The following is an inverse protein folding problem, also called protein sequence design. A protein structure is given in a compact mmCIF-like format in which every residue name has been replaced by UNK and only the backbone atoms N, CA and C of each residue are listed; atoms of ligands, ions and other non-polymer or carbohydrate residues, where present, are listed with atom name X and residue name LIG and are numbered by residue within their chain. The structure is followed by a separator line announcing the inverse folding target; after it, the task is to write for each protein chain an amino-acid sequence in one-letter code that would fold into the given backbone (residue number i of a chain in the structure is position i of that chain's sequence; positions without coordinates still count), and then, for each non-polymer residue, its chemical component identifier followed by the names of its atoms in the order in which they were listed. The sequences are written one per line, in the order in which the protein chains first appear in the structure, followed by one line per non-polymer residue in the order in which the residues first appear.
data_IF_462199675422
#
_entry.id   IF_462199675422
#
_cell.length_a   1.000
_cell.length_b   1.000
_cell.length_c   1.000
_cell.angle_alpha   90.00
_cell.angle_beta   90.00
_cell.angle_gamma   90.00
#
_symmetry.space_group_name_H-M   'P 1'
#
loop_
_entity.id
_entity.type
_entity.pdbx_description
1 polymer ?
#
# COMPACT_ATOMS: atom_id res chain seq x y z
N UNK A 1 28.84 -4.57 5.40
CA UNK A 1 27.23 -4.21 4.99
C UNK A 1 26.93 -4.54 3.81
N UNK A 2 26.82 -5.67 3.86
CA UNK A 2 26.05 -7.06 2.77
C UNK A 2 24.38 -5.79 2.41
N UNK A 3 25.17 -5.47 1.06
CA UNK A 3 23.65 -4.82 0.27
C UNK A 3 22.69 -5.82 0.60
N UNK A 4 21.39 -5.93 0.94
CA UNK A 4 20.60 -6.89 0.89
C UNK A 4 20.06 -6.86 -0.44
N UNK A 5 20.32 -7.46 -1.56
CA UNK A 5 19.88 -7.44 -2.65
C UNK A 5 18.02 -7.31 -2.45
N UNK A 6 17.64 -5.91 -3.38
CA UNK A 6 16.26 -5.34 -3.54
C UNK A 6 15.23 -6.85 -3.27
N UNK A 7 15.82 -7.83 -4.77
CA UNK A 7 14.65 -8.77 -4.36
C UNK A 7 14.73 -9.94 -3.29
N UNK A 8 15.48 -9.69 -2.22
CA UNK A 8 14.95 -10.15 -0.72
C UNK A 8 13.99 -9.79 0.07
N UNK A 9 13.19 -8.52 -0.44
CA UNK A 9 12.22 -8.12 0.10
C UNK A 9 10.84 -8.79 0.09
N UNK A 10 10.45 -9.66 -0.79
CA UNK A 10 9.92 -10.91 -1.39
C UNK A 10 9.76 -11.78 -0.82
N UNK A 11 10.96 -12.29 -0.24
CA UNK A 11 11.18 -13.97 0.08
C UNK A 11 10.68 -14.48 1.27
N UNK A 12 10.30 -15.78 0.99
CA UNK A 12 9.33 -16.97 1.10
C UNK A 12 8.94 -17.25 2.95
N UNK A 13 9.86 -15.98 4.19
CA UNK A 13 10.16 -16.98 5.11
C UNK A 13 9.03 -16.47 6.07
N UNK A 14 8.14 -15.64 5.53
CA UNK A 14 6.43 -15.22 6.19
C UNK A 14 5.77 -16.12 6.02
N UNK A 15 5.51 -16.82 4.83
CA UNK A 15 4.43 -17.51 4.89
C UNK A 15 4.72 -19.42 5.73
N UNK A 16 6.31 -19.68 5.60
CA UNK A 16 6.63 -20.58 6.60
C UNK A 16 6.34 -20.53 8.29
N UNK A 17 6.58 -19.11 8.38
CA UNK A 17 6.56 -18.45 9.74
C UNK A 17 5.00 -19.07 10.18
N UNK A 18 4.35 -18.66 9.78
CA UNK A 18 2.42 -18.59 9.86
C UNK A 18 2.14 -19.93 9.97
N UNK A 19 2.57 -21.01 8.81
CA UNK A 19 2.19 -22.53 8.88
C UNK A 19 2.84 -22.92 10.42
N UNK A 20 3.90 -22.80 10.94
CA UNK A 20 4.68 -22.96 11.92
C UNK A 20 3.91 -22.87 13.24
N UNK A 21 3.76 -21.31 13.18
CA UNK A 21 2.58 -20.17 14.28
C UNK A 21 1.27 -21.15 14.32
N UNK A 22 0.97 -21.72 12.84
CA UNK A 22 -0.30 -22.50 12.91
C UNK A 22 -0.18 -23.81 13.98
N UNK A 23 0.68 -24.53 13.66
CA UNK A 23 0.86 -25.92 13.82
C UNK A 23 1.51 -25.72 15.61
N UNK A 24 1.96 -24.72 15.69
CA UNK A 24 2.11 -24.53 17.48
C UNK A 24 0.35 -23.92 18.49
N UNK A 25 -0.20 -23.12 17.72
CA UNK A 25 -1.25 -22.62 18.18
C UNK A 25 -2.25 -24.40 18.00
N UNK A 26 -2.13 -24.91 17.34
CA UNK A 26 -2.63 -26.10 17.33
C UNK A 26 -2.04 -27.39 18.48
N UNK A 27 -1.05 -27.12 19.02
CA UNK A 27 -0.05 -28.18 19.77
C UNK A 27 -0.49 -27.25 20.82
N UNK A 28 -1.00 -26.04 21.09
CA UNK A 28 -1.49 -24.94 22.50
C UNK A 28 -2.54 -25.65 23.11
N UNK A 29 -3.52 -26.06 21.97
CA UNK A 29 -5.07 -26.45 22.18
C UNK A 29 -5.29 -27.47 22.41
N UNK A 30 -4.34 -28.61 21.62
CA UNK A 30 -4.49 -29.97 22.14
C UNK A 30 -3.89 -30.29 23.81
N UNK A 31 -2.55 -29.76 24.09
CA UNK A 31 -2.06 -29.89 25.69
C UNK A 31 -3.64 -29.47 26.54
N UNK A 32 -4.19 -28.21 26.35
CA UNK A 32 -5.18 -27.90 26.90
C UNK A 32 -6.34 -28.95 27.22
N UNK A 33 -6.53 -29.52 25.72
CA UNK A 33 -7.68 -30.76 25.97
C UNK A 33 -6.80 -31.85 26.72
N UNK A 34 -5.92 -31.88 26.79
CA UNK A 34 -5.27 -32.92 27.43
C UNK A 34 -5.51 -32.95 29.28
N UNK A 35 -5.53 -31.61 29.68
CA UNK A 35 -5.83 -30.88 30.56
C UNK A 35 -7.08 -30.99 31.25
N UNK A 36 -8.32 -30.52 30.30
CA UNK A 36 -9.48 -30.95 30.68
C UNK A 36 -10.13 -32.42 30.63
N UNK A 37 -9.38 -33.29 30.27
CA UNK A 37 -9.22 -35.10 30.17
C UNK A 37 -9.04 -35.39 31.44
N UNK A 38 -7.90 -34.99 31.87
CA UNK A 38 -7.30 -35.18 33.73
C UNK A 38 -8.58 -34.49 34.50
N UNK A 39 -8.77 -33.38 34.11
CA UNK A 39 -9.48 -32.61 34.98
C UNK A 39 -11.08 -33.42 35.11
N UNK A 40 -11.46 -34.11 34.33
CA UNK A 40 -12.61 -34.54 34.11
C UNK A 40 -12.65 -35.94 34.87
N UNK A 41 -11.60 -36.80 34.90
CA UNK A 41 -10.86 -37.85 35.92
C UNK A 41 -11.52 -37.20 37.11
N UNK A 42 -10.37 -36.55 37.63
CA UNK A 42 -10.50 -35.93 38.74
C UNK A 42 -11.97 -35.55 39.23
N UNK A 43 -12.64 -34.75 38.65
CA UNK A 43 -13.99 -34.67 38.59
C UNK A 43 -15.32 -35.74 38.93
N UNK A 44 -14.89 -37.27 38.18
CA UNK A 44 -15.57 -38.45 38.81
C UNK A 44 -15.23 -39.13 39.94
N UNK A 45 -13.60 -38.78 40.32
CA UNK A 45 -13.22 -38.95 41.79
C UNK A 45 -13.93 -38.04 43.21
N UNK A 46 -14.54 -36.74 42.52
CA UNK A 46 -15.00 -36.12 43.61
C UNK A 46 -16.92 -36.62 43.67
N UNK A 47 -17.31 -36.76 42.51
CA UNK A 47 -18.82 -36.98 42.31
C UNK A 47 -18.86 -38.76 43.24
N UNK A 48 -17.78 -39.31 43.30
CA UNK A 48 -17.53 -40.57 44.25
C UNK A 48 -17.49 -40.93 45.58
N UNK A 49 -16.63 -39.62 45.98
CA UNK A 49 -16.85 -39.44 47.20
C UNK A 49 -17.88 -38.67 47.50
N UNK A 50 -18.58 -37.74 46.80
CA UNK A 50 -19.92 -36.90 47.26
C UNK A 50 -21.32 -37.74 47.67
N UNK A 51 -21.23 -38.79 47.20
CA UNK A 51 -22.17 -39.84 47.09
C UNK A 51 -21.71 -40.71 47.80
N UNK A 52 -20.79 -41.05 48.24
CA UNK A 52 -19.97 -42.10 50.08
C UNK A 52 -20.20 -41.08 51.06
N UNK A 53 -20.73 -39.88 50.83
CA UNK A 53 -20.93 -39.01 52.80
C UNK A 53 -22.05 -38.86 52.52
N UNK A 54 -22.69 -38.62 53.89
CA UNK A 54 -24.28 -38.22 54.32
C UNK A 54 -24.44 -37.06 53.98
N UNK A 55 -25.03 -36.83 53.23
CA UNK A 55 -26.26 -35.54 53.01
C UNK A 55 -26.41 -34.75 54.21
N UNK A 56 -25.41 -33.54 54.17
CA UNK A 56 -25.78 -32.28 55.67
C UNK A 56 -25.91 -30.60 54.73
N UNK A 57 -27.56 -30.79 55.15
CA UNK A 57 -27.60 -28.98 54.37
C UNK A 57 -26.87 -28.07 55.29
N UNK A 58 -26.17 -28.45 56.15
CA UNK A 58 -25.00 -27.17 57.28
C UNK A 58 -24.56 -26.47 55.65
N UNK A 59 -24.18 -25.26 55.79
CA UNK A 59 -23.61 -24.42 54.91
C UNK A 59 -21.67 -24.86 54.67
N UNK A 60 -21.30 -25.37 56.39
CA UNK A 60 -20.19 -25.69 56.16
C UNK A 60 -19.78 -26.76 56.04
N UNK A 61 -20.75 -27.45 55.70
CA UNK A 61 -20.30 -29.48 55.64
C UNK A 61 -19.35 -29.94 55.08
N UNK A 62 -18.95 -30.54 54.78
CA UNK A 62 -17.99 -31.61 54.10
C UNK A 62 -18.91 -31.77 52.61
N UNK A 63 -20.01 -31.83 52.52
CA UNK A 63 -20.55 -32.43 51.76
C UNK A 63 -20.61 -30.95 50.49
N UNK A 64 -21.48 -29.71 51.46
CA UNK A 64 -20.85 -28.24 50.76
C UNK A 64 -19.44 -28.08 50.08
N UNK A 65 -18.37 -28.15 51.38
CA UNK A 65 -17.22 -28.16 50.53
C UNK A 65 -16.94 -28.70 49.43
N UNK A 66 -17.27 -29.89 49.08
CA UNK A 66 -16.99 -30.98 48.05
C UNK A 66 -17.94 -30.85 46.52
N UNK A 67 -19.35 -30.19 47.18
CA UNK A 67 -19.88 -29.37 45.91
C UNK A 67 -19.34 -28.02 45.38
N UNK A 68 -19.11 -27.29 46.35
CA UNK A 68 -18.36 -26.06 46.11
C UNK A 68 -16.74 -26.11 44.82
N UNK A 69 -16.30 -27.55 45.24
CA UNK A 69 -15.23 -27.83 44.70
C UNK A 69 -15.65 -28.21 43.32
N UNK A 70 -16.29 -29.32 43.52
CA UNK A 70 -16.98 -29.76 42.23
C UNK A 70 -17.29 -28.82 41.28
N UNK A 71 -18.20 -27.44 41.66
CA UNK A 71 -18.47 -26.38 40.68
C UNK A 71 -17.55 -25.87 40.03
N UNK A 72 -16.36 -25.89 41.00
CA UNK A 72 -15.11 -24.89 40.59
C UNK A 72 -14.15 -25.39 39.38
N UNK A 73 -14.25 -26.78 39.43
CA UNK A 73 -13.58 -27.73 39.16
C UNK A 73 -14.55 -27.37 37.43
N UNK A 74 -15.79 -27.85 37.67
CA UNK A 74 -16.14 -27.99 35.95
C UNK A 74 -16.65 -26.75 35.57
N UNK A 75 -16.56 -25.27 36.28
CA UNK A 75 -16.58 -23.60 35.53
C UNK A 75 -15.13 -23.80 35.26
N UNK A 76 -13.44 -24.22 36.07
CA UNK A 76 -12.44 -24.26 34.60
C UNK A 76 -12.26 -25.15 33.97
N UNK A 77 -12.79 -25.96 33.71
CA UNK A 77 -12.41 -27.34 32.85
C UNK A 77 -13.57 -26.86 31.72
N UNK A 78 -14.71 -25.61 31.64
CA UNK A 78 -15.44 -25.18 30.45
C UNK A 78 -14.59 -24.35 30.22
N UNK A 79 -14.64 -22.91 30.71
CA UNK A 79 -12.93 -22.22 30.78
C UNK A 79 -12.05 -22.23 29.63
N UNK A 80 -11.21 -23.32 29.83
CA UNK A 80 -10.28 -24.13 29.43
C UNK A 80 -10.40 -24.81 28.10
N UNK A 81 -11.74 -25.33 28.23
CA UNK A 81 -12.58 -25.87 27.04
C UNK A 81 -12.33 -24.47 25.50
N UNK A 82 -12.91 -23.40 25.70
CA UNK A 82 -12.92 -22.45 24.74
C UNK A 82 -11.76 -22.06 24.93
N UNK A 83 -10.78 -22.18 25.34
CA UNK A 83 -9.65 -21.57 25.10
C UNK A 83 -8.66 -22.42 24.09
N UNK A 84 -9.12 -23.64 24.75
CA UNK A 84 -8.64 -24.83 23.67
C UNK A 84 -9.33 -25.15 22.00
N UNK A 85 -10.42 -24.39 22.30
CA UNK A 85 -11.28 -24.56 21.16
C UNK A 85 -11.18 -22.75 20.39
N UNK A 86 -10.33 -21.95 20.78
CA UNK A 86 -9.81 -20.36 20.58
C UNK A 86 -8.69 -20.56 19.52
N UNK A 87 -7.63 -21.64 20.19
CA UNK A 87 -6.28 -22.42 19.56
C UNK A 87 -6.37 -22.61 18.40
N UNK A 88 -7.56 -23.44 18.51
CA UNK A 88 -7.97 -24.69 17.18
C UNK A 88 -8.33 -24.00 16.08
N UNK A 89 -9.26 -22.86 16.48
CA UNK A 89 -9.94 -22.05 15.25
C UNK A 89 -9.02 -21.70 14.32
N UNK A 90 -7.73 -20.58 15.59
CA UNK A 90 -6.68 -19.86 14.97
C UNK A 90 -5.69 -20.71 14.11
N UNK A 91 -5.20 -21.68 14.89
CA UNK A 91 -4.60 -22.43 13.83
C UNK A 91 -4.81 -22.69 12.69
N UNK A 92 -6.78 -23.17 12.20
CA UNK A 92 -7.04 -23.56 10.94
C UNK A 92 -7.20 -22.38 10.29
N UNK A 93 -7.74 -21.03 10.71
CA UNK A 93 -7.64 -19.95 10.11
C UNK A 93 -5.85 -19.82 9.62
N UNK A 94 -5.14 -19.87 10.15
CA UNK A 94 -3.55 -19.52 10.01
C UNK A 94 -3.31 -20.46 8.27
N UNK A 95 -3.76 -21.09 8.77
CA UNK A 95 -3.23 -22.44 7.60
C UNK A 95 -3.37 -22.05 5.76
N UNK A 96 -4.44 -21.08 5.94
CA UNK A 96 -4.96 -20.36 4.28
C UNK A 96 -5.69 -19.35 4.60
N UNK A 97 -5.47 -18.33 3.69
CA UNK A 97 -6.03 -17.51 3.43
C UNK A 97 -7.64 -17.90 2.81
N UNK A 98 -8.75 -18.71 3.52
CA UNK A 98 -9.53 -19.47 2.71
C UNK A 98 -10.73 -18.48 2.35
N UNK A 99 -10.61 -17.14 2.68
CA UNK A 99 -11.85 -16.54 2.17
C UNK A 99 -11.61 -15.54 0.87
N UNK A 100 -10.23 -15.15 0.83
CA UNK A 100 -9.70 -14.55 -0.25
C UNK A 100 -9.98 -14.62 -1.65
N UNK A 101 -10.73 -13.79 -2.74
CA UNK A 101 -11.57 -14.15 -3.66
C UNK A 101 -10.45 -13.43 -5.26
N UNK A 102 -9.19 -13.31 -4.48
CA UNK A 102 -7.94 -12.43 -5.52
C UNK A 102 -7.80 -13.88 -6.37
N UNK A 103 -7.88 -13.52 -7.54
CA UNK A 103 -7.30 -14.55 -8.55
C UNK A 103 -5.70 -13.61 -8.31
N UNK A 104 -4.72 -15.08 -8.32
CA UNK A 104 -3.50 -15.24 -8.33
C UNK A 104 -2.97 -15.06 -9.64
N UNK A 105 -1.91 -14.55 -10.11
CA UNK A 105 -1.23 -14.13 -11.29
C UNK A 105 -0.40 -15.25 -11.23
N UNK A 106 -0.55 -15.54 -12.86
CA UNK A 106 0.35 -16.89 -13.57
C UNK A 106 1.74 -16.40 -13.95
N UNK A 107 2.17 -15.40 -13.53
CA UNK A 107 3.54 -14.69 -13.80
C UNK A 107 4.03 -14.40 -11.77
N UNK A 108 5.27 -15.22 -11.80
CA UNK A 108 5.61 -15.62 -10.65
C UNK A 108 6.15 -14.68 -9.76
N UNK A 109 6.59 -13.61 -10.20
CA UNK A 109 6.95 -12.63 -9.52
C UNK A 109 5.82 -11.31 -9.18
N UNK A 110 4.77 -11.42 -9.60
CA UNK A 110 3.66 -10.50 -9.05
C UNK A 110 3.00 -11.73 -8.46
N UNK A 111 2.72 -12.98 -8.15
CA UNK A 111 2.06 -14.02 -7.38
C UNK A 111 3.01 -13.82 -6.38
N UNK A 112 4.38 -13.68 -5.97
CA UNK A 112 5.16 -13.45 -4.83
C UNK A 112 4.80 -12.82 -4.04
N UNK A 113 4.65 -11.29 -4.89
CA UNK A 113 3.69 -10.45 -3.62
C UNK A 113 2.51 -10.60 -3.13
N UNK A 114 1.98 -10.84 -4.49
CA UNK A 114 0.48 -11.07 -4.12
C UNK A 114 0.51 -12.12 -2.43
N UNK A 115 1.04 -13.18 -2.86
CA UNK A 115 0.92 -14.24 -1.22
C UNK A 115 1.45 -13.58 0.05
N UNK A 116 2.79 -12.51 -0.51
CA UNK A 116 3.16 -12.07 1.03
C UNK A 116 2.13 -11.10 1.30
N UNK A 117 1.59 -10.10 0.66
CA UNK A 117 0.44 -9.01 1.39
C UNK A 117 -0.84 -9.80 1.65
N UNK A 118 -1.43 -10.83 0.62
CA UNK A 118 -2.37 -11.54 1.27
C UNK A 118 -2.13 -12.79 3.08
N UNK A 119 -0.95 -13.43 2.65
CA UNK A 119 -0.96 -13.92 4.26
C UNK A 119 -0.48 -12.71 5.24
N UNK A 120 0.23 -11.56 5.15
CA UNK A 120 0.34 -10.31 5.82
C UNK A 120 -1.01 -10.11 6.55
N UNK A 121 -1.92 -9.47 5.43
CA UNK A 121 -3.26 -9.13 5.96
C UNK A 121 -4.08 -10.67 6.97
N UNK A 122 -3.80 -11.78 6.23
CA UNK A 122 -4.68 -12.71 7.17
C UNK A 122 -4.20 -13.24 7.91
N UNK A 123 -2.90 -12.67 8.19
CA UNK A 123 -2.16 -13.50 10.00
C UNK A 123 -2.72 -12.00 10.75
N UNK A 124 -2.43 -10.78 10.50
CA UNK A 124 -3.02 -10.05 10.91
C UNK A 124 -4.46 -10.46 11.57
N UNK A 125 -5.46 -10.35 10.63
CA UNK A 125 -6.92 -10.79 10.36
C UNK A 125 -7.15 -12.21 12.07
N UNK A 126 -6.38 -12.72 11.50
CA UNK A 126 -6.13 -14.18 12.42
C UNK A 126 -5.72 -13.68 13.62
N UNK A 127 -5.07 -13.19 13.88
CA UNK A 127 -4.66 -12.35 15.57
C UNK A 127 -5.89 -11.68 16.27
N UNK A 128 -6.52 -10.85 15.09
CA UNK A 128 -7.22 -9.80 16.15
C UNK A 128 -8.51 -10.72 16.12
N UNK A 129 -8.96 -11.65 15.55
CA UNK A 129 -10.28 -12.48 15.44
C UNK A 129 -9.79 -13.41 16.68
N UNK A 130 -9.19 -14.10 16.89
CA UNK A 130 -8.15 -14.44 18.21
C UNK A 130 -8.66 -13.64 19.58
N UNK A 131 -8.24 -12.87 19.31
CA UNK A 131 -8.42 -11.47 20.70
C UNK A 131 -9.44 -11.62 20.84
N UNK A 132 -10.83 -11.24 19.52
CA UNK A 132 -12.00 -10.74 20.07
C UNK A 132 -13.06 -12.13 20.62
N UNK A 133 -12.52 -13.41 19.85
CA UNK A 133 -12.92 -15.06 20.01
C UNK A 133 -12.32 -14.95 21.93
N UNK A 134 -11.47 -14.57 22.24
CA UNK A 134 -10.59 -15.00 23.51
C UNK A 134 -11.19 -14.00 24.34
N UNK A 135 -11.70 -12.43 24.18
CA UNK A 135 -12.61 -11.95 25.11
C UNK A 135 -13.97 -12.10 25.24
N UNK A 136 -14.59 -12.75 24.04
CA UNK A 136 -16.14 -12.82 24.20
C UNK A 136 -16.53 -14.09 25.06
N UNK A 137 -15.36 -15.25 24.50
CA UNK A 137 -15.86 -16.58 25.28
C UNK A 137 -15.03 -16.73 26.39
N UNK A 138 -14.12 -16.56 27.01
CA UNK A 138 -13.62 -16.89 27.89
C UNK A 138 -13.78 -15.57 29.49
N UNK A 139 -14.35 -15.71 30.24
CA UNK A 139 -14.64 -14.81 31.08
C UNK A 139 -13.62 -14.03 32.43
N UNK A 140 -12.36 -14.98 32.13
CA UNK A 140 -11.48 -14.56 32.73
C UNK A 140 -10.72 -13.42 31.77
N UNK A 141 -10.83 -13.58 30.80
CA UNK A 141 -9.87 -12.88 29.69
C UNK A 141 -10.60 -11.44 29.57
N UNK A 142 -12.21 -11.87 29.48
CA UNK A 142 -13.35 -10.28 29.37
C UNK A 142 -13.16 -9.09 30.24
N UNK A 143 -12.47 -10.36 31.67
CA UNK A 143 -12.52 -8.97 32.57
C UNK A 143 -10.83 -8.40 32.67
N UNK A 144 -10.27 -8.59 32.25
CA UNK A 144 -9.03 -7.98 31.65
C UNK A 144 -8.64 -6.82 30.70
N UNK A 145 -8.00 -5.74 31.60
CA UNK A 145 -8.15 -4.72 30.73
C UNK A 145 -7.19 -4.40 29.87
N UNK A 146 -6.46 -5.51 29.64
CA UNK A 146 -5.44 -5.58 28.19
C UNK A 146 -6.68 -5.48 26.93
N UNK A 147 -7.94 -6.20 27.55
CA UNK A 147 -8.28 -6.27 26.44
C UNK A 147 -9.95 -5.63 26.11
N UNK A 148 -10.14 -4.49 26.73
CA UNK A 148 -10.98 -3.07 26.92
C UNK A 148 -11.37 -3.13 25.30
N UNK A 149 -12.53 -2.88 25.15
CA UNK A 149 -13.23 -2.75 23.48
C UNK A 149 -12.51 -1.30 23.02
N UNK A 150 -12.00 -0.66 23.92
CA UNK A 150 -11.49 0.88 23.20
C UNK A 150 -9.81 0.46 22.95
N UNK A 151 -9.24 -0.79 23.39
CA UNK A 151 -7.46 -1.28 22.99
C UNK A 151 -8.16 -1.98 21.99
N UNK A 152 -9.10 -2.93 21.42
CA UNK A 152 -8.91 -3.62 20.72
C UNK A 152 -9.70 -2.62 19.37
N UNK A 153 -10.43 -1.63 19.29
CA UNK A 153 -11.20 -1.41 18.38
C UNK A 153 -10.26 -0.78 17.29
N UNK A 154 -8.82 0.33 17.41
CA UNK A 154 -8.11 0.36 16.56
C UNK A 154 -7.66 -0.65 15.67
N UNK A 155 -7.49 -1.95 16.08
CA UNK A 155 -6.92 -2.83 15.44
C UNK A 155 -8.00 -3.82 14.40
N UNK A 156 -9.36 -3.58 14.82
CA UNK A 156 -10.36 -4.28 14.06
C UNK A 156 -10.26 -3.05 12.53
N UNK A 157 -10.33 -1.49 13.47
CA UNK A 157 -10.59 -1.24 11.95
C UNK A 157 -9.39 -1.12 10.90
N UNK A 158 -7.87 -1.41 11.88
CA UNK A 158 -6.90 -1.68 10.46
C UNK A 158 -7.19 -2.89 9.97
N UNK A 159 -7.54 -3.46 10.73
CA UNK A 159 -7.61 -5.50 10.04
C UNK A 159 -8.72 -4.95 8.89
N UNK A 160 -9.53 -4.64 8.88
CA UNK A 160 -10.48 -4.00 8.19
C UNK A 160 -10.55 -3.17 6.76
N UNK A 161 -9.86 -2.20 7.36
CA UNK A 161 -9.31 -1.51 6.31
C UNK A 161 -8.19 -2.05 5.27
N UNK A 162 -7.17 -2.29 6.13
CA UNK A 162 -6.11 -3.37 5.22
C UNK A 162 -6.88 -4.27 3.73
N UNK A 163 -8.13 -5.24 4.60
CA UNK A 163 -9.05 -6.12 3.01
C UNK A 163 -9.39 -4.65 2.02
N UNK A 164 -10.05 -3.52 2.77
CA UNK A 164 -10.79 -2.83 2.16
C UNK A 164 -9.54 -1.71 0.59
N UNK A 165 -8.84 -1.43 1.57
CA UNK A 165 -7.89 -0.61 0.78
C UNK A 165 -7.14 -1.76 -0.43
N UNK A 166 -6.88 -2.47 -0.25
CA UNK A 166 -6.09 -3.90 -0.89
C UNK A 166 -7.62 -4.38 -2.23
N UNK A 167 -8.29 -4.51 -1.75
CA UNK A 167 -9.94 -4.76 -3.34
C UNK A 167 -9.73 -3.32 -3.60
N UNK A 168 -9.84 -2.04 -3.25
CA UNK A 168 -9.86 -0.74 -3.92
C UNK A 168 -8.63 -1.14 -4.91
N UNK A 169 -7.61 -0.81 -4.81
CA UNK A 169 -6.29 -1.32 -5.44
C UNK A 169 -5.95 -1.90 -6.43
N UNK A 170 -6.76 -3.07 -6.28
CA UNK A 170 -7.28 -3.97 -7.27
C UNK A 170 -8.06 -3.91 -8.19
N UNK A 171 -9.49 -2.95 -8.47
CA UNK A 171 -11.02 -2.41 -8.60
C UNK A 171 -10.10 -1.35 -9.59
N UNK A 172 -8.80 -0.74 -9.72
CA UNK A 172 -8.70 0.05 -10.16
C UNK A 172 -8.32 -0.06 -11.96
N UNK A 173 -8.97 0.62 -12.62
CA UNK A 173 -8.36 0.01 -14.28
C UNK A 173 -7.76 1.31 -14.86
N UNK A 174 -6.69 1.03 -15.18
CA UNK A 174 -5.68 2.00 -15.73
C UNK A 174 -5.60 1.99 -16.78
N UNK A 175 -6.60 1.48 -17.69
CA UNK A 175 -7.01 0.85 -19.29
C UNK A 175 -7.62 2.20 -19.84
N UNK A 176 -8.63 2.92 -18.75
CA UNK A 176 -9.12 4.25 -18.76
C UNK A 176 -8.59 5.71 -19.42
N UNK A 177 -9.36 6.06 -19.98
CA UNK A 177 -8.71 7.85 -19.82
C UNK A 177 -8.07 8.43 -18.64
N UNK A 178 -7.03 8.97 -18.64
CA UNK A 178 -6.44 9.85 -17.50
C UNK A 178 -7.59 10.53 -16.75
N UNK A 179 -8.23 11.14 -16.74
CA UNK A 179 -9.55 11.29 -16.00
C UNK A 179 -10.09 10.64 -15.43
N UNK A 180 -10.62 9.49 -15.67
CA UNK A 180 -11.24 8.52 -15.11
C UNK A 180 -10.04 7.81 -14.10
N UNK A 181 -8.88 7.40 -14.36
CA UNK A 181 -8.21 7.19 -13.85
C UNK A 181 -7.73 8.24 -12.52
N UNK A 182 -7.35 9.27 -12.43
CA UNK A 182 -7.42 10.09 -11.85
C UNK A 182 -8.65 10.45 -10.30
N UNK A 183 -10.06 10.17 -11.11
CA UNK A 183 -11.09 10.01 -10.48
C UNK A 183 -11.42 8.61 -9.31
N UNK A 184 -10.70 7.52 -9.42
CA UNK A 184 -11.08 6.30 -9.21
C UNK A 184 -9.99 6.34 -8.21
N UNK A 185 -8.69 6.83 -8.57
CA UNK A 185 -7.47 7.66 -7.56
C UNK A 185 -7.74 8.64 -6.44
N UNK A 186 -8.89 9.40 -6.38
CA UNK A 186 -9.38 10.20 -5.84
C UNK A 186 -8.33 11.61 -5.55
N UNK A 187 -7.54 11.98 -6.68
CA UNK A 187 -5.91 12.49 -7.13
C UNK A 187 -6.53 13.79 -8.14
N UNK A 188 -5.83 14.61 -7.76
CA UNK A 188 -6.53 16.21 -8.37
C UNK A 188 -6.21 15.66 -10.25
N UNK A 189 -6.41 17.01 -10.99
CA UNK A 189 -6.27 16.76 -12.40
C UNK A 189 -4.46 17.68 -12.55
N UNK A 190 -4.11 18.17 -11.77
CA UNK A 190 -2.98 18.48 -11.49
C UNK A 190 -1.62 17.52 -11.66
N UNK A 191 -1.42 16.51 -11.32
CA UNK A 191 -0.92 15.42 -10.75
C UNK A 191 -1.34 14.14 -11.93
N UNK A 192 0.03 13.35 -11.84
CA UNK A 192 -0.26 12.12 -12.74
C UNK A 192 -0.76 10.86 -12.04
N UNK A 193 -1.75 9.91 -12.83
CA UNK A 193 -2.20 8.83 -11.76
C UNK A 193 -0.79 8.33 -11.52
N UNK A 194 -1.12 7.51 -10.45
CA UNK A 194 -0.22 7.13 -9.08
C UNK A 194 0.88 6.23 -9.80
N UNK A 195 0.73 5.00 -10.93
CA UNK A 195 1.09 4.07 -11.44
C UNK A 195 2.19 4.80 -12.08
N UNK A 196 1.31 5.31 -12.98
CA UNK A 196 2.41 6.30 -14.13
C UNK A 196 3.27 7.01 -13.75
N UNK A 197 3.01 7.88 -12.36
CA UNK A 197 4.11 8.88 -11.87
C UNK A 197 5.19 7.79 -11.57
N UNK A 198 4.46 6.69 -10.86
CA UNK A 198 5.69 5.89 -10.03
C UNK A 198 7.09 5.23 -11.30
N UNK A 199 5.88 4.28 -12.54
CA UNK A 199 7.00 4.05 -13.56
C UNK A 199 8.05 5.15 -14.23
N UNK A 200 6.74 6.34 -14.75
CA UNK A 200 7.71 7.53 -15.32
C UNK A 200 9.24 7.51 -14.64
N UNK A 201 8.94 8.00 -12.95
CA UNK A 201 9.58 8.09 -11.81
C UNK A 201 10.67 7.23 -11.47
N UNK A 202 10.71 6.14 -11.85
CA UNK A 202 11.82 4.81 -11.93
C UNK A 202 12.40 5.30 -13.50
N UNK A 203 11.86 5.09 -14.60
CA UNK A 203 12.38 5.09 -15.49
C UNK A 203 13.27 6.20 -16.07
N UNK A 204 12.70 7.41 -15.17
CA UNK A 204 13.67 8.77 -15.42
C UNK A 204 14.88 8.76 -14.35
N UNK A 205 15.02 8.09 -13.26
CA UNK A 205 16.32 7.70 -12.60
C UNK A 205 16.77 6.50 -12.60
N UNK A 206 16.58 5.79 -13.87
CA UNK A 206 17.15 4.42 -13.98
C UNK A 206 18.32 5.08 -14.96
N UNK A 207 19.56 3.87 -14.43
CA UNK A 207 21.29 4.48 -15.32
C UNK A 207 20.91 3.57 -16.63
N UNK A 208 20.61 2.46 -16.88
CA UNK A 208 20.77 1.55 -17.84
C UNK A 208 19.48 1.72 -18.71
N UNK A 209 19.55 2.43 -19.54
CA UNK A 209 17.95 2.94 -20.63
C UNK A 209 18.23 2.20 -21.83
N UNK A 210 18.84 1.02 -22.77
CA UNK A 210 19.34 0.89 -24.04
C UNK A 210 18.09 0.53 -24.55
N UNK A 211 18.19 1.09 -25.85
CA UNK A 211 16.80 0.70 -26.35
C UNK A 211 15.09 0.94 -25.59
N UNK A 212 15.01 1.81 -24.54
CA UNK A 212 13.85 2.01 -23.62
C UNK A 212 12.83 2.54 -24.69
N UNK A 213 11.79 1.68 -24.92
CA UNK A 213 10.84 2.13 -25.54
C UNK A 213 11.09 1.87 -26.97
N UNK A 214 12.28 0.94 -27.30
CA UNK A 214 12.16 0.13 -28.88
C UNK A 214 11.83 -1.49 -28.12
N UNK A 215 12.90 -1.58 -27.16
CA UNK A 215 12.82 -3.36 -26.44
C UNK A 215 11.34 -3.64 -26.50
N UNK A 216 11.01 -4.81 -27.04
CA UNK A 216 9.61 -5.50 -26.75
C UNK A 216 9.81 -6.56 -25.39
N UNK A 217 8.70 -5.70 -24.42
CA UNK A 217 8.97 -7.14 -23.34
C UNK A 217 7.87 -8.01 -23.79
N UNK A 218 7.89 -9.06 -22.65
CA UNK A 218 6.74 -10.32 -22.97
C UNK A 218 5.14 -10.28 -22.65
N UNK A 219 4.29 -10.32 -24.00
CA UNK A 219 3.02 -9.98 -23.92
C UNK A 219 2.05 -10.53 -23.11
N UNK A 220 2.51 -11.97 -22.93
CA UNK A 220 1.61 -12.40 -21.29
C UNK A 220 1.94 -11.74 -19.95
N UNK A 221 3.29 -11.43 -19.84
CA UNK A 221 3.95 -10.89 -18.51
C UNK A 221 3.19 -9.07 -18.62
N UNK A 222 3.57 -8.40 -19.43
CA UNK A 222 3.08 -7.07 -19.64
C UNK A 222 1.51 -6.85 -19.46
N UNK A 223 0.43 -7.70 -19.35
CA UNK A 223 -0.88 -7.98 -19.31
C UNK A 223 -0.97 -7.86 -18.16
N UNK A 224 -0.45 -9.33 -17.29
CA UNK A 224 -0.48 -9.76 -16.03
C UNK A 224 0.44 -8.45 -15.10
N UNK A 225 1.10 -7.60 -15.79
CA UNK A 225 1.11 -6.28 -14.62
C UNK A 225 0.50 -5.22 -15.53
N UNK A 226 -0.58 -5.11 -16.18
CA UNK A 226 -1.48 -4.08 -16.13
C UNK A 226 -2.61 -4.26 -15.56
N UNK A 227 -2.83 -5.49 -15.14
CA UNK A 227 -4.06 -6.12 -14.71
C UNK A 227 -3.75 -6.00 -13.11
N UNK A 228 -2.57 -6.39 -12.54
CA UNK A 228 -2.13 -6.09 -11.33
C UNK A 228 -1.41 -4.73 -10.75
N UNK A 229 -1.41 -3.92 -11.69
CA UNK A 229 -0.72 -2.52 -11.89
C UNK A 229 -1.03 -1.76 -10.26
N UNK A 230 -1.89 -1.89 -10.08
CA UNK A 230 -2.58 -1.87 -7.99
C UNK A 230 -1.54 -1.90 -7.34
N UNK A 231 -0.96 -3.43 -7.51
CA UNK A 231 -0.74 -4.14 -6.05
C UNK A 231 0.99 -4.02 -6.76
N UNK A 232 1.58 -4.07 -7.19
CA UNK A 232 2.91 -3.94 -7.84
C UNK A 232 4.13 -3.43 -7.44
N UNK A 233 4.75 -3.60 -6.56
CA UNK A 233 5.94 -2.88 -6.53
C UNK A 233 7.14 -2.73 -7.68
N UNK A 234 6.35 -1.79 -8.63
CA UNK A 234 7.59 -1.02 -9.58
C UNK A 234 9.21 -1.16 -9.78
N UNK A 235 10.00 -0.78 -8.22
CA UNK A 235 11.08 -0.62 -7.89
C UNK A 235 11.67 -2.14 -8.38
N UNK A 236 11.38 -3.58 -8.77
CA UNK A 236 11.67 -4.44 -8.71
C UNK A 236 11.80 -5.17 -10.59
N UNK A 237 10.84 -3.83 -11.25
CA UNK A 237 10.45 -4.28 -12.55
C UNK A 237 11.64 -4.21 -13.10
N UNK A 238 11.76 -4.50 -14.97
CA UNK A 238 13.00 -3.82 -15.43
C UNK A 238 12.19 -2.76 -16.45
N UNK A 239 13.32 -1.90 -17.14
CA UNK A 239 12.69 -0.57 -17.26
C UNK A 239 12.39 -0.94 -18.87
N UNK A 240 12.67 -2.00 -19.39
CA UNK A 240 11.81 -2.56 -20.84
C UNK A 240 10.29 -3.11 -20.55
N UNK A 241 9.97 -3.74 -19.63
CA UNK A 241 8.37 -3.86 -19.30
C UNK A 241 7.70 -2.50 -18.72
N UNK A 242 8.50 -1.84 -18.04
CA UNK A 242 7.79 -0.25 -17.56
C UNK A 242 7.61 0.39 -18.61
N UNK A 243 8.11 0.42 -19.89
CA UNK A 243 8.66 1.53 -20.85
C UNK A 243 7.41 0.63 -21.86
N UNK A 244 7.15 -0.62 -22.10
CA UNK A 244 5.95 -1.81 -23.12
C UNK A 244 4.88 -0.78 -21.85
N UNK A 245 4.61 -1.10 -20.76
CA UNK A 245 3.50 -1.17 -19.91
C UNK A 245 2.67 0.67 -20.42
N UNK A 246 4.03 1.64 -20.73
CA UNK A 246 3.78 3.14 -20.77
C UNK A 246 3.24 2.72 -22.25
N UNK A 247 4.03 2.29 -23.08
CA UNK A 247 3.21 2.20 -24.46
C UNK A 247 2.35 1.80 -25.11
N UNK A 248 1.82 0.65 -24.26
CA UNK A 248 0.47 -0.36 -24.15
C UNK A 248 -0.24 0.67 -23.84
N UNK A 249 -0.39 1.23 -22.62
CA UNK A 249 -1.75 2.75 -22.39
C UNK A 249 -1.64 3.72 -23.20
N UNK A 250 -1.04 4.11 -24.00
CA UNK A 250 -1.01 5.32 -25.23
C UNK A 250 -1.66 4.39 -25.96
N UNK A 251 -1.25 3.40 -26.77
CA UNK A 251 -1.85 2.59 -28.03
C UNK A 251 -2.91 2.25 -27.56
N UNK A 252 -3.61 1.47 -26.24
CA UNK A 252 -5.02 1.14 -25.92
C UNK A 252 -5.88 1.74 -25.21
N UNK A 253 -5.47 3.26 -24.92
CA UNK A 253 -6.92 4.03 -24.16
C UNK A 253 -7.57 3.90 -24.85
N UNK A 254 -8.75 4.47 -24.28
CA UNK A 254 -9.84 4.88 -25.59
C UNK A 254 -9.96 6.49 -26.11
N UNK A 255 -9.38 6.96 -25.13
CA UNK A 255 -9.43 8.84 -25.71
C UNK A 255 -7.51 9.21 -25.49
N UNK A 256 -6.83 9.20 -26.77
CA UNK A 256 -5.51 9.14 -27.13
C UNK A 256 -4.70 10.35 -25.72
N UNK A 257 -3.72 10.51 -25.56
CA UNK A 257 -3.04 11.19 -24.43
C UNK A 257 -3.08 12.66 -24.76
N UNK A 258 -2.68 12.52 -26.67
CA UNK A 258 -3.07 13.95 -27.43
C UNK A 258 -4.33 14.18 -27.37
N UNK A 259 -5.42 14.76 -27.20
CA UNK A 259 -6.89 14.45 -27.25
C UNK A 259 -7.00 14.66 -29.16
N UNK A 260 -7.99 13.93 -29.34
CA UNK A 260 -8.56 13.64 -30.26
C UNK A 260 -9.12 14.87 -31.22
N UNK A 261 -9.70 15.57 -30.43
CA UNK A 261 -10.41 16.63 -31.20
C UNK A 261 -8.93 18.10 -31.70
N UNK A 262 -7.49 17.79 -30.66
CA UNK A 262 -6.41 18.98 -31.20
C UNK A 262 -5.60 18.13 -32.21
N UNK A 263 -6.23 17.11 -32.92
CA UNK A 263 -5.83 16.17 -33.89
C UNK A 263 -5.30 16.90 -35.29
N UNK A 264 -6.64 16.96 -35.72
CA UNK A 264 -6.55 18.20 -37.15
C UNK A 264 -6.10 19.03 -37.15
N UNK A 265 -5.84 19.76 -35.90
CA UNK A 265 -5.38 21.14 -36.17
C UNK A 265 -3.62 20.91 -35.66
N UNK A 266 -3.38 20.03 -34.99
CA UNK A 266 -1.72 19.43 -35.06
C UNK A 266 -1.35 19.06 -36.56
N UNK A 267 -1.89 18.11 -36.87
CA UNK A 267 -1.24 17.87 -38.58
C UNK A 267 -1.33 19.14 -39.26
N UNK A 268 -2.33 19.98 -39.80
CA UNK A 268 -2.61 20.95 -40.29
C UNK A 268 -1.47 21.54 -40.11
N UNK A 269 -0.59 22.36 -38.81
CA UNK A 269 0.31 23.01 -38.20
C UNK A 269 1.46 22.22 -38.43
N UNK A 270 1.19 21.04 -38.47
CA UNK A 270 2.55 19.87 -38.25
C UNK A 270 3.25 20.34 -40.56
N UNK A 271 2.23 19.96 -41.24
CA UNK A 271 2.25 20.16 -42.62
C UNK A 271 2.52 21.65 -42.88
N UNK A 272 1.89 22.58 -42.51
CA UNK A 272 2.16 23.74 -43.32
C UNK A 272 3.51 24.36 -42.65
N UNK A 273 3.86 24.32 -41.44
CA UNK A 273 4.81 25.11 -40.79
C UNK A 273 6.62 24.45 -40.27
N UNK A 274 6.57 22.50 -40.36
CA UNK A 274 7.48 22.40 -40.35
C UNK A 274 8.41 22.63 -40.44
N UNK A 275 8.93 23.40 -41.76
CA UNK A 275 10.46 23.80 -41.93
C UNK A 275 10.40 25.35 -41.35
N UNK A 276 9.57 25.78 -40.78
CA UNK A 276 9.48 26.96 -40.00
C UNK A 276 9.50 27.12 -38.75
N UNK A 277 9.89 26.76 -37.74
CA UNK A 277 10.66 25.97 -36.09
C UNK A 277 9.74 27.58 -35.49
N UNK A 278 10.32 28.54 -35.73
CA UNK A 278 9.30 29.60 -34.94
C UNK A 278 7.69 29.77 -35.11
N UNK A 279 7.29 29.89 -36.16
CA UNK A 279 6.01 29.51 -36.99
C UNK A 279 4.99 28.42 -36.35
N UNK A 280 5.96 27.14 -36.17
CA UNK A 280 5.54 26.04 -35.35
C UNK A 280 5.11 26.09 -34.53
N UNK A 281 6.57 26.70 -33.49
CA UNK A 281 6.23 26.84 -32.06
C UNK A 281 5.07 27.61 -31.61
N UNK A 282 4.92 28.74 -31.98
CA UNK A 282 4.09 29.66 -31.84
C UNK A 282 2.76 29.58 -31.82
N UNK A 283 2.29 28.56 -33.28
CA UNK A 283 1.13 27.62 -33.99
C UNK A 283 0.50 26.75 -32.78
N UNK A 284 1.87 25.89 -31.91
CA UNK A 284 1.43 24.88 -31.33
C UNK A 284 0.85 25.16 -30.07
N UNK A 285 2.01 26.22 -29.71
CA UNK A 285 1.66 26.68 -28.02
C UNK A 285 -0.35 27.05 -28.17
N UNK A 286 -0.77 27.71 -29.36
CA UNK A 286 -1.92 28.16 -29.33
C UNK A 286 -2.99 26.83 -29.32
N UNK A 287 -2.72 25.83 -29.85
CA UNK A 287 -3.13 24.59 -30.06
C UNK A 287 -3.46 23.83 -28.21
N UNK A 288 -1.58 23.92 -27.97
CA UNK A 288 -1.60 22.86 -26.68
C UNK A 288 -2.38 23.74 -25.32
N UNK A 289 -2.56 25.22 -25.42
CA UNK A 289 -3.34 25.99 -24.68
C UNK A 289 -4.78 25.33 -24.35
N UNK A 290 -6.13 24.62 -25.56
CA UNK A 290 -7.07 23.95 -25.43
C UNK A 290 -6.69 23.03 -24.94
N UNK A 291 -6.21 21.83 -24.44
CA UNK A 291 -5.77 20.18 -23.96
C UNK A 291 -5.90 20.54 -22.35
N UNK A 292 -6.67 19.13 -22.26
CA UNK A 292 -7.14 19.08 -20.67
C UNK A 292 -6.12 19.59 -19.42
N UNK A 293 -5.87 19.94 -18.34
CA UNK A 293 -4.77 19.71 -17.33
C UNK A 293 -4.21 18.57 -17.43
N UNK A 294 -4.98 17.04 -16.84
CA UNK A 294 -4.80 16.10 -16.82
C UNK A 294 -4.04 15.41 -18.23
N UNK A 295 -4.14 15.71 -19.28
CA UNK A 295 -3.49 15.48 -20.28
C UNK A 295 -2.16 16.05 -20.30
N UNK A 296 -1.70 17.46 -20.58
CA UNK A 296 -0.95 18.22 -20.21
C UNK A 296 -0.03 17.60 -19.11
N UNK A 297 -0.71 17.47 -18.28
CA UNK A 297 0.72 16.97 -16.83
C UNK A 297 0.74 15.75 -17.65
N UNK A 298 0.33 14.92 -17.63
CA UNK A 298 0.74 13.27 -19.01
C UNK A 298 2.06 13.99 -20.24
N UNK A 299 1.62 14.73 -21.00
CA UNK A 299 2.39 14.83 -22.18
C UNK A 299 3.73 15.66 -21.66
N UNK A 300 3.90 16.77 -20.84
CA UNK A 300 5.13 17.05 -20.39
C UNK A 300 5.82 16.33 -19.64
N UNK A 301 5.21 15.45 -18.85
CA UNK A 301 5.82 13.91 -17.64
C UNK A 301 6.83 13.18 -19.34
N UNK A 302 5.73 12.73 -19.64
CA UNK A 302 6.07 11.90 -20.82
C UNK A 302 7.55 12.47 -21.39
N UNK A 303 7.24 13.95 -22.33
CA UNK A 303 8.38 14.72 -23.18
C UNK A 303 9.85 14.78 -22.10
N UNK A 304 9.11 15.23 -20.90
CA UNK A 304 10.33 15.47 -19.89
C UNK A 304 11.33 13.91 -19.54
N UNK A 305 10.88 12.59 -19.49
CA UNK A 305 11.03 11.02 -19.39
C UNK A 305 11.89 10.82 -21.42
N UNK A 306 10.57 11.21 -22.68
CA UNK A 306 11.56 10.98 -23.38
C UNK A 306 12.75 11.70 -23.40
N UNK A 307 13.08 13.21 -23.46
CA UNK A 307 14.00 13.60 -23.74
C UNK A 307 15.27 13.55 -22.68
N UNK A 308 14.89 12.77 -21.15
CA UNK A 308 16.47 12.11 -20.39
C UNK A 308 16.28 10.58 -21.08
N UNK A 309 15.71 10.12 -21.49
CA UNK A 309 16.22 8.72 -22.24
C UNK A 309 16.98 9.27 -23.52
N UNK A 310 16.95 10.55 -24.04
CA UNK A 310 17.71 10.72 -25.23
C UNK A 310 18.90 10.92 -24.94
N UNK A 311 18.93 11.91 -23.65
CA UNK A 311 21.11 12.22 -23.15
C UNK A 311 21.13 11.27 -22.62
N UNK A 312 20.34 10.15 -22.18
CA UNK A 312 21.18 8.96 -21.34
C UNK A 312 21.72 8.23 -22.39
N UNK A 313 23.55 8.19 -22.08
CA UNK A 313 24.69 7.86 -22.66
C UNK A 313 24.14 5.80 -23.55
N UNK A 314 23.57 5.81 -22.51
CA UNK A 314 23.34 4.32 -23.00
C UNK A 314 22.26 3.64 -23.35
N UNK A 315 21.24 4.52 -23.79
CA UNK A 315 19.98 4.43 -24.24
C UNK A 315 20.07 4.04 -25.99
N UNK A 316 20.98 4.37 -26.52
CA UNK A 316 21.00 4.42 -28.22
C UNK A 316 19.89 4.88 -28.68
N UNK A 317 18.48 5.59 -27.53
CA UNK A 317 17.47 6.21 -28.53
C UNK A 317 17.91 7.97 -28.30
N UNK A 318 17.82 7.96 -30.41
CA UNK A 318 17.88 9.64 -30.41
C UNK A 318 16.51 10.25 -30.47
N UNK A 319 16.23 11.58 -30.74
CA UNK A 319 14.77 11.80 -31.39
C UNK A 319 13.83 11.09 -32.14
N UNK A 320 14.58 10.96 -33.29
CA UNK A 320 13.75 9.93 -34.26
C UNK A 320 13.36 8.83 -34.26
N UNK A 321 14.54 8.04 -33.62
CA UNK A 321 13.96 6.62 -32.69
C UNK A 321 12.78 6.93 -31.54
N UNK A 322 12.68 7.76 -30.94
CA UNK A 322 12.03 7.99 -29.85
C UNK A 322 10.48 7.95 -30.74
N UNK A 323 10.81 8.96 -31.49
CA UNK A 323 9.37 9.23 -32.21
C UNK A 323 8.81 8.00 -33.37
N UNK A 324 9.26 7.39 -33.22
CA UNK A 324 9.01 5.92 -34.39
C UNK A 324 8.23 5.48 -33.19
N UNK A 325 8.83 5.11 -31.84
CA UNK A 325 8.51 3.91 -30.95
C UNK A 325 6.86 4.84 -30.29
N UNK A 326 6.97 6.31 -29.79
CA UNK A 326 5.78 6.99 -29.46
C UNK A 326 5.03 7.79 -29.58
N UNK A 327 5.34 8.08 -30.58
CA UNK A 327 4.55 9.29 -31.65
C UNK A 327 3.17 8.29 -32.18
N UNK A 328 2.66 7.23 -32.76
CA UNK A 328 1.21 6.33 -33.04
C UNK A 328 1.06 6.24 -32.30
N UNK A 329 1.18 5.58 -30.84
CA UNK A 329 0.36 5.85 -29.59
C UNK A 329 -0.54 7.26 -28.96
N UNK A 330 0.59 8.19 -28.94
CA UNK A 330 0.53 9.05 -28.34
C UNK A 330 -0.57 10.46 -29.14
N UNK A 331 -0.13 10.51 -30.02
CA UNK A 331 -0.80 11.30 -31.17
C UNK A 331 -1.80 10.35 -32.35
N UNK A 332 -3.46 10.44 -32.28
CA UNK A 332 -3.69 9.18 -33.03
C UNK A 332 -5.09 10.37 -33.27
N UNK A 333 -5.77 9.88 -34.18
CA UNK A 333 -7.44 10.24 -34.37
C UNK A 333 -8.30 9.06 -33.68
N UNK A 334 -7.81 7.75 -34.13
CA UNK A 334 -9.14 6.67 -33.62
C UNK A 334 -7.73 5.59 -33.19
N UNK A 335 -8.02 4.56 -33.17
CA UNK A 335 -7.09 3.02 -33.17
C UNK A 335 -6.04 3.17 -34.36
N UNK A 336 -5.07 2.93 -34.11
CA UNK A 336 -3.54 2.80 -35.23
C UNK A 336 -3.81 2.41 -36.56
N UNK A 337 -4.76 1.67 -36.52
CA UNK A 337 -4.95 0.85 -38.20
C UNK A 337 -5.69 1.77 -38.80
N UNK A 338 -5.88 3.03 -38.63
CA UNK A 338 -6.73 3.57 -39.30
C UNK A 338 -5.96 5.49 -39.90
N UNK A 339 -5.19 5.21 -39.69
CA UNK A 339 -4.21 6.13 -40.28
C UNK A 339 -3.31 6.46 -41.47
N UNK A 340 -3.71 6.80 -42.43
CA UNK A 340 -3.00 7.50 -43.56
C UNK A 340 -1.54 7.48 -44.12
N UNK A 341 -0.94 7.26 -44.62
CA UNK A 341 1.02 7.28 -45.15
C UNK A 341 1.42 8.24 -44.30
N UNK A 342 0.86 9.44 -45.06
CA UNK A 342 1.08 10.52 -45.06
C UNK A 342 1.00 11.41 -43.69
N UNK A 343 -0.52 10.89 -43.08
CA UNK A 343 -0.70 11.05 -41.82
C UNK A 343 0.42 10.66 -40.50
N UNK A 344 1.04 9.09 -40.76
CA UNK A 344 1.70 8.67 -40.12
C UNK A 344 3.07 9.73 -40.14
N UNK A 345 3.41 10.29 -41.21
CA UNK A 345 4.66 10.81 -41.42
C UNK A 345 4.48 12.16 -40.75
N UNK A 346 3.40 13.00 -40.58
CA UNK A 346 3.37 14.03 -40.00
C UNK A 346 3.06 14.14 -38.78
N UNK A 347 2.71 13.00 -38.12
CA UNK A 347 2.62 12.56 -36.31
C UNK A 347 3.54 12.36 -36.13
N UNK A 348 5.05 11.71 -36.90
CA UNK A 348 6.48 11.55 -35.78
C UNK A 348 7.09 12.85 -36.41
N UNK A 349 6.60 13.54 -37.33
CA UNK A 349 7.65 15.46 -37.47
C UNK A 349 6.92 16.08 -36.28
N UNK A 350 5.15 15.95 -35.95
CA UNK A 350 5.02 16.56 -34.75
C UNK A 350 5.35 15.72 -33.57
N UNK A 351 5.65 15.20 -33.15
CA UNK A 351 6.40 14.32 -31.98
C UNK A 351 7.79 14.75 -31.64
N UNK A 352 8.35 14.65 -33.37
CA UNK A 352 9.72 15.19 -33.10
C UNK A 352 10.00 16.62 -33.01
N UNK A 353 9.16 17.24 -33.30
CA UNK A 353 9.26 18.56 -33.25
C UNK A 353 9.01 19.25 -31.48
N UNK A 354 8.41 18.31 -31.26
CA UNK A 354 7.52 18.16 -29.95
C UNK A 354 9.07 18.21 -28.75
N UNK A 355 9.83 17.14 -28.99
CA UNK A 355 11.04 16.66 -28.00
C UNK A 355 12.40 17.66 -28.89
N UNK A 356 12.19 18.30 -30.12
CA UNK A 356 13.88 19.03 -30.37
C UNK A 356 13.57 20.40 -29.61
N UNK A 357 12.35 20.98 -29.95
CA UNK A 357 12.20 22.47 -28.61
C UNK A 357 11.09 22.01 -27.99
N UNK A 358 11.67 21.35 -26.91
CA UNK A 358 10.94 20.54 -25.78
C UNK A 358 10.81 21.92 -24.56
N UNK A 359 12.25 22.46 -24.11
CA UNK A 359 12.64 23.04 -23.41
C UNK A 359 11.86 24.63 -23.37
N UNK A 360 11.79 24.59 -24.98
CA UNK A 360 11.03 26.19 -25.03
C UNK A 360 9.31 26.07 -25.26
N UNK A 361 8.38 24.76 -25.86
CA UNK A 361 7.36 24.72 -25.59
C UNK A 361 6.87 24.71 -24.22
N UNK A 362 7.32 23.88 -23.28
CA UNK A 362 7.15 23.34 -21.85
C UNK A 362 8.28 23.44 -21.00
N UNK A 363 7.92 25.21 -20.01
CA UNK A 363 9.14 25.64 -19.15
C UNK A 363 9.20 24.91 -18.48
N UNK A 364 8.46 23.77 -17.68
CA UNK A 364 9.16 23.66 -16.47
C UNK A 364 8.98 21.95 -16.60
N UNK A 365 9.85 21.99 -17.45
CA UNK A 365 10.18 20.02 -17.60
C UNK A 365 11.10 19.98 -16.77
N UNK A 366 11.58 20.75 -16.30
CA UNK A 366 13.00 20.72 -15.21
C UNK A 366 12.45 20.24 -13.67
N UNK A 367 11.16 20.19 -13.74
CA UNK A 367 10.72 20.33 -12.52
C UNK A 367 9.75 19.51 -12.73
N UNK A 368 9.81 18.32 -13.09
CA UNK A 368 8.78 17.16 -13.38
C UNK A 368 8.89 16.00 -12.86
N UNK A 369 10.11 15.94 -12.66
CA UNK A 369 10.80 14.49 -12.05
C UNK A 369 11.77 15.13 -10.95
N UNK A 370 11.48 15.26 -9.62
CA UNK A 370 12.34 15.94 -8.56
C UNK A 370 12.83 14.75 -7.72
N UNK A 371 14.24 15.14 -7.70
CA UNK A 371 15.12 13.43 -7.08
C UNK A 371 14.75 13.57 -5.49
N UNK A 372 14.64 14.64 -4.57
CA UNK A 372 14.15 14.40 -3.40
C UNK A 372 12.86 13.84 -3.37
N UNK A 373 11.69 13.79 -4.39
CA UNK A 373 10.30 13.52 -4.46
C UNK A 373 10.52 11.63 -4.47
N UNK A 374 11.77 11.18 -5.10
CA UNK A 374 11.63 9.56 -5.59
C UNK A 374 11.28 8.49 -4.29
N UNK A 375 11.57 8.35 -3.63
CA UNK A 375 11.59 7.80 -2.61
C UNK A 375 9.84 7.80 -1.68
N UNK A 376 9.29 9.27 -2.02
CA UNK A 376 7.90 9.74 -1.99
C UNK A 376 6.94 8.94 -2.72
N UNK A 377 7.43 9.10 -4.16
CA UNK A 377 6.67 8.32 -4.96
C UNK A 377 6.60 7.14 -5.19
N UNK A 378 7.73 6.40 -4.95
CA UNK A 378 7.97 4.92 -5.01
C UNK A 378 7.63 4.20 -3.87
N UNK A 379 7.71 5.18 -2.90
CA UNK A 379 7.58 4.09 -1.12
C UNK A 379 6.20 5.00 -0.76
N UNK A 380 4.95 5.53 -1.04
CA UNK A 380 4.31 6.31 -0.73
C UNK A 380 3.48 5.79 0.64
N UNK A 381 3.59 6.48 1.82
CA UNK A 381 2.90 5.97 3.03
C UNK A 381 1.42 5.20 2.83
N UNK A 382 1.58 3.95 3.04
CA UNK A 382 -0.10 3.11 2.85
C UNK A 382 -0.41 2.33 4.45
N UNK A 383 -1.58 2.29 4.40
CA UNK A 383 -1.71 1.88 5.83
C UNK A 383 -1.32 0.33 5.88
N UNK A 384 -1.16 -0.38 4.80
CA UNK A 384 0.09 -1.69 4.89
C UNK A 384 1.07 -1.39 4.96
N UNK A 385 2.03 -0.14 4.42
CA UNK A 385 3.66 -0.32 4.98
C UNK A 385 3.47 0.11 6.46
N UNK A 386 2.76 1.13 6.85
CA UNK A 386 2.78 1.48 8.44
C UNK A 386 2.34 0.61 9.18
N UNK A 387 1.66 -0.54 8.54
CA UNK A 387 1.31 -1.96 9.44
C UNK A 387 2.61 -2.92 9.53
N UNK A 388 3.07 -3.19 8.59
CA UNK A 388 3.87 -4.47 8.08
C UNK A 388 5.47 -4.05 8.13
N UNK A 389 5.51 -2.79 7.41
CA UNK A 389 7.31 -2.43 7.28
C UNK A 389 7.76 -1.57 8.30
N UNK A 390 8.66 -2.02 8.72
CA UNK A 390 9.83 -1.04 10.11
C UNK A 390 9.54 0.49 9.36
N UNK A 391 9.03 1.27 10.58
CA UNK A 391 9.21 2.25 10.48
C UNK A 391 11.01 2.72 10.18
N UNK A 392 11.05 2.75 9.04
CA UNK A 392 12.89 3.71 9.21
C UNK A 392 12.35 4.70 10.04
N UNK A 393 13.14 4.86 11.16
CA UNK A 393 13.03 5.72 12.36
C UNK A 393 13.63 6.68 11.93
N UNK A 394 12.42 7.52 11.44
CA UNK A 394 13.03 8.99 11.10
C UNK A 394 13.52 9.76 12.29
N UNK A 395 15.45 9.96 11.86
CA UNK A 395 16.02 10.65 12.69
C UNK A 395 14.93 11.74 13.28
N UNK A 396 15.10 12.48 14.44
CA UNK A 396 13.44 13.57 14.55
C UNK A 396 13.97 14.36 14.00
N UNK A 397 13.65 14.94 12.73
CA UNK A 397 13.42 16.25 12.07
C UNK A 397 12.70 16.98 13.01
N UNK A 398 13.84 17.68 13.71
CA UNK A 398 12.80 19.18 14.54
C UNK A 398 12.20 20.14 13.49
N UNK A 399 10.57 19.54 13.83
CA UNK A 399 9.83 20.62 12.73
C UNK A 399 9.52 21.37 13.48
N UNK A 400 10.36 22.55 13.44
CA UNK A 400 9.93 24.05 13.46
C UNK A 400 8.80 24.24 12.87
N UNK A 401 7.51 24.44 13.45
CA UNK A 401 6.25 24.76 12.74
C UNK A 401 6.89 26.45 12.29
N UNK A 402 6.13 26.85 10.95
CA UNK A 402 6.35 28.02 10.40
C UNK A 402 5.48 28.87 11.19
N UNK A 403 5.79 29.54 12.06
CA UNK A 403 5.08 30.46 12.84
C UNK A 403 5.45 31.77 11.95
N UNK A 404 4.49 32.46 11.38
CA UNK A 404 4.89 34.09 10.28
C UNK A 404 5.70 35.03 11.49
N UNK A 405 6.91 35.47 10.39
CA UNK A 405 6.89 36.81 10.72
C UNK A 405 6.02 37.78 9.68
N UNK A 406 5.29 38.08 10.58
CA UNK A 406 4.99 39.74 10.08
C UNK A 406 5.15 40.68 10.91
N UNK A 407 6.35 41.46 10.47
CA UNK A 407 6.63 42.46 11.24
C UNK A 407 5.52 43.31 11.08
N UNK A 408 4.73 44.29 12.27
CA UNK A 408 5.13 45.11 12.94
C UNK A 408 5.28 45.17 14.59
N UNK A 409 5.51 46.76 15.02
CA UNK A 409 6.22 46.97 15.84
C UNK A 409 5.44 48.02 16.51
N UNK A 410 5.38 48.23 18.13
CA UNK A 410 5.42 49.07 19.05
C UNK A 410 4.04 49.05 19.16
N UNK A 411 3.39 49.12 20.32
CA UNK A 411 3.69 50.32 21.76
C UNK A 411 3.23 49.25 23.40
N UNK A 412 4.54 49.52 23.77
CA UNK A 412 4.26 49.53 25.55
C UNK A 412 3.08 49.64 26.43
N UNK A 413 2.53 48.91 27.15
CA UNK A 413 2.48 49.27 28.74
C UNK A 413 2.52 48.58 29.33
N UNK A 414 3.07 48.67 30.93
CA UNK A 414 3.39 47.84 32.23
C UNK A 414 1.77 48.06 33.13
N UNK A 415 2.31 46.90 33.63
CA UNK A 415 2.50 46.21 34.73
C UNK A 415 2.30 44.94 35.74
N UNK A 416 2.96 44.72 36.26
CA UNK A 416 3.03 44.54 38.03
C UNK A 416 1.73 44.05 38.60
N UNK A 417 2.49 42.95 39.21
CA UNK A 417 2.06 42.40 40.69
C UNK A 417 2.10 40.90 40.76
N UNK A 418 3.49 40.54 41.13
CA UNK A 418 3.89 40.37 42.48
C UNK A 418 3.07 38.62 43.23
N UNK A 419 3.88 37.64 43.79
CA UNK A 419 4.32 36.78 44.98
C UNK A 419 3.10 36.39 44.97
N UNK A 420 3.12 35.20 45.54
CA UNK A 420 3.48 34.41 46.99
C UNK A 420 4.12 32.58 46.84
N UNK A 421 5.11 33.03 47.30
CA UNK A 421 5.84 31.36 48.14
C UNK A 421 4.68 31.07 49.08
N UNK A 422 4.81 29.90 49.41
CA UNK A 422 4.52 28.73 50.80
C UNK A 422 4.91 27.99 50.65
N UNK A 423 5.53 27.28 51.54
CA UNK A 423 6.17 25.54 51.41
C UNK A 423 5.23 24.96 52.40
N UNK A 424 5.51 23.80 52.23
CA UNK A 424 5.29 22.53 53.95
C UNK A 424 4.99 21.06 53.02
N UNK A 425 6.00 20.25 52.64
CA UNK A 425 6.51 19.73 53.24
C UNK A 425 6.04 18.74 53.89
N UNK A 426 6.10 17.12 53.85
CA UNK A 426 6.33 15.62 54.74
C UNK A 426 5.52 14.81 54.98
N UNK A 427 5.83 14.13 54.88
CA UNK A 427 5.54 12.67 55.12
C UNK A 427 4.62 11.58 54.31
N UNK A 428 4.12 10.31 53.68
CA UNK A 428 4.83 9.15 54.39
C UNK A 428 5.11 8.25 53.12
N UNK A 429 6.54 7.75 53.32
CA UNK A 429 6.64 6.55 52.17
C UNK A 429 6.65 5.78 53.78
N UNK A 430 5.93 4.23 53.27
CA UNK A 430 5.87 3.27 54.02
C UNK A 430 5.44 2.12 53.25
N UNK A 431 5.86 1.28 52.31
CA UNK A 431 5.72 -0.13 52.49
C UNK A 431 5.10 -0.75 53.18
N UNK A 432 4.51 -2.02 52.58
CA UNK A 432 4.72 -3.31 53.16
C UNK A 432 4.40 -4.20 51.53
N UNK A 433 5.81 -4.97 51.45
CA UNK A 433 5.54 -6.19 50.77
C UNK A 433 4.86 -7.19 51.83
N UNK A 434 4.36 -8.11 51.20
CA UNK A 434 3.94 -9.62 51.66
C UNK A 434 2.97 -9.92 52.09
N UNK A 435 2.25 -11.06 52.14
CA UNK A 435 1.94 -11.96 52.69
C UNK A 435 0.09 -11.92 53.43
N UNK A 436 -0.80 -12.52 52.66
CA UNK A 436 -1.25 -13.66 52.56
C UNK A 436 -1.94 -14.34 51.59
#
# INVERSE_FOLDING_TARGET
MTVDSPYQKYDFNLYNKTIELAQKASQVGNVIQTIQGAMGEFEKIIESIISSFPQNDAPASFSSLLNLTMNFQVNLKTELGLVAENYRKLSDKLKGPWDWKEKFSTYERIKKQQIQEIFNIQTYRCFINFLIDAKNNCHFISQNEVFDDNKLRPFILVSDKLVSDRKKLLSLDYTQPINQILKQENRQNTVLPEYFEKIMYKLYYEKELEGAFRQCAGVTEMVEYVKYIGIIDFQLTDYILLSAIVKKYLRETTEPVWPQSQFDQLMFITGQYASSPIQWKMKFRSVYQSVPSENKVFIESLIALCIKIINNPTSKMNIQNMSICIAPGFIRKSAINDLTQSSHQLVFIAFSNMLTYAKELFPDLGMKFIESRYDQVMNPHTLYKDTFNEKLLKQPTTSRSPIASRSNRWVRQQSSIQTHKRSSAMLNRLSIKQLC
#
